data_IF_971146886882
#
_entry.id   IF_971146886882
#
_cell.length_a   1.000
_cell.length_b   1.000
_cell.length_c   1.000
_cell.angle_alpha   90.00
_cell.angle_beta   90.00
_cell.angle_gamma   90.00
#
_symmetry.space_group_name_H-M   'P 1'
#
loop_
_entity.id
_entity.type
_entity.pdbx_description
1 polymer ?
#
# COMPACT_ATOMS: atom_id res chain seq x y z
N UNK A 1 -13.25 25.94 -25.51
CA UNK A 1 -12.06 25.93 -24.65
C UNK A 1 -12.95 25.19 -23.03
N UNK A 2 -12.63 23.99 -22.98
CA UNK A 2 -12.51 22.55 -22.23
C UNK A 2 -11.36 23.60 -21.01
N UNK A 3 -11.81 23.80 -19.87
CA UNK A 3 -11.61 24.15 -18.21
C UNK A 3 -10.47 22.55 -18.16
N UNK A 4 -9.37 22.05 -17.92
CA UNK A 4 -8.85 21.13 -17.37
C UNK A 4 -8.76 21.56 -16.12
N UNK A 5 -9.63 21.39 -15.35
CA UNK A 5 -10.04 20.84 -13.70
C UNK A 5 -9.18 20.20 -13.40
N UNK A 6 -7.96 20.30 -13.53
CA UNK A 6 -6.81 19.27 -12.30
C UNK A 6 -6.36 20.13 -11.33
N UNK A 7 -7.43 20.30 -10.70
CA UNK A 7 -7.60 20.38 -9.15
C UNK A 7 -7.01 19.66 -8.23
N UNK A 8 -5.71 20.30 -7.66
CA UNK A 8 -4.63 19.81 -6.65
C UNK A 8 -5.00 18.76 -6.11
N UNK A 9 -5.67 18.10 -5.93
CA UNK A 9 -6.45 16.97 -4.89
C UNK A 9 -5.00 15.75 -5.64
N UNK A 10 -4.80 15.17 -4.22
CA UNK A 10 -3.91 14.00 -4.67
C UNK A 10 -4.93 12.89 -5.45
N UNK A 11 -4.09 12.02 -6.14
CA UNK A 11 -4.70 10.87 -6.72
C UNK A 11 -4.91 10.01 -5.85
N UNK A 12 -5.54 8.80 -5.69
CA UNK A 12 -5.94 8.12 -4.72
C UNK A 12 -4.61 7.09 -4.69
N UNK A 13 -4.21 7.03 -5.70
CA UNK A 13 -2.57 6.30 -5.55
C UNK A 13 -1.67 6.78 -4.71
N UNK A 14 -1.43 7.86 -4.97
CA UNK A 14 -0.93 9.37 -3.43
C UNK A 14 -1.42 8.92 -2.06
N UNK A 15 -2.75 8.71 -1.85
CA UNK A 15 -3.35 8.72 -0.99
C UNK A 15 -3.40 6.86 -0.44
N UNK A 16 -3.59 6.49 -0.69
CA UNK A 16 -2.86 4.82 -0.83
C UNK A 16 -1.29 4.29 -0.43
N UNK A 17 -0.76 5.22 -0.96
CA UNK A 17 0.94 4.96 -0.50
C UNK A 17 1.17 5.63 0.65
N UNK A 18 0.42 6.88 1.30
CA UNK A 18 0.52 7.37 2.30
C UNK A 18 -0.07 6.43 3.48
N UNK A 19 -1.41 5.92 3.27
CA UNK A 19 -1.80 5.42 3.92
C UNK A 19 -1.02 4.45 4.13
N UNK A 20 -0.41 3.34 3.71
CA UNK A 20 0.38 2.17 3.51
C UNK A 20 1.75 2.21 4.69
N UNK A 21 2.14 3.50 4.44
CA UNK A 21 3.57 4.32 5.35
C UNK A 21 3.20 4.00 6.24
N UNK A 22 1.99 4.89 6.72
CA UNK A 22 1.60 5.44 7.95
C UNK A 22 1.04 3.67 8.69
N UNK A 23 0.90 3.23 7.99
CA UNK A 23 0.34 2.11 8.66
C UNK A 23 1.70 0.92 9.15
N UNK A 24 2.50 1.31 8.12
CA UNK A 24 3.63 0.18 8.12
C UNK A 24 4.68 0.75 9.28
N UNK A 25 4.52 2.27 9.15
CA UNK A 25 6.03 3.11 10.54
C UNK A 25 4.70 3.35 12.13
N UNK A 26 3.43 2.58 12.16
CA UNK A 26 3.27 2.23 13.42
C UNK A 26 3.08 0.73 13.75
N UNK A 27 3.39 -0.04 12.79
CA UNK A 27 3.94 -1.13 13.39
C UNK A 27 2.79 -2.41 12.60
N UNK A 28 1.75 -1.49 12.29
CA UNK A 28 0.33 -2.33 11.79
C UNK A 28 1.02 -3.11 10.97
N UNK A 29 -0.03 -4.83 11.19
CA UNK A 29 -0.16 -5.78 9.76
C UNK A 29 -0.65 -5.17 8.78
N UNK A 30 0.09 -4.70 7.85
CA UNK A 30 -0.14 -3.80 6.19
C UNK A 30 -0.11 -5.33 5.67
N UNK A 31 -0.11 -7.00 5.72
CA UNK A 31 -0.18 -7.46 4.90
C UNK A 31 -1.01 -8.74 5.25
N UNK A 32 -2.21 -8.74 3.68
CA UNK A 32 -3.16 -9.53 3.85
C UNK A 32 -4.41 -8.99 3.24
N UNK A 33 -5.42 -9.94 3.17
CA UNK A 33 -6.66 -9.59 2.61
C UNK A 33 -7.86 -9.15 3.26
N UNK A 34 -8.35 -8.20 2.66
CA UNK A 34 -9.68 -7.32 3.37
C UNK A 34 -10.97 -7.63 2.26
N UNK A 35 -11.67 -7.55 2.90
CA UNK A 35 -13.25 -7.26 2.85
C UNK A 35 -13.55 -5.81 3.27
N UNK A 36 -13.91 -4.75 1.77
CA UNK A 36 -14.27 -3.66 2.73
C UNK A 36 -16.25 -3.38 2.16
N UNK A 37 -16.72 -3.93 3.12
CA UNK A 37 -18.35 -4.07 2.48
C UNK A 37 -18.44 -1.85 3.36
N UNK A 38 -19.13 -1.78 1.94
CA UNK A 38 -19.86 -0.18 2.06
C UNK A 38 -21.53 -0.01 2.42
N UNK A 39 -21.91 0.16 2.83
CA UNK A 39 -23.11 -0.06 3.35
C UNK A 39 -24.47 1.24 2.64
N UNK A 40 -23.49 1.61 1.44
CA UNK A 40 -24.46 2.48 0.28
C UNK A 40 -24.61 1.21 -0.52
N UNK A 41 -25.94 1.36 -1.01
CA UNK A 41 -26.10 0.49 -2.14
C UNK A 41 -26.06 0.41 -3.59
N UNK A 42 -25.34 1.77 -3.36
CA UNK A 42 -24.71 2.41 -4.83
C UNK A 42 -23.19 2.15 -4.95
N UNK A 43 -22.61 1.81 -3.81
CA UNK A 43 -21.51 1.77 -3.87
C UNK A 43 -20.90 0.17 -3.87
N UNK A 44 -19.83 -0.55 -4.52
CA UNK A 44 -19.08 -1.88 -4.97
C UNK A 44 -18.91 -2.31 -3.77
N UNK A 45 -18.70 -3.39 -2.96
CA UNK A 45 -17.80 -3.87 -2.04
C UNK A 45 -16.41 -4.25 -2.87
N UNK A 46 -15.48 -3.85 -2.31
CA UNK A 46 -14.21 -3.92 -2.47
C UNK A 46 -13.37 -5.22 -2.01
N UNK A 47 -12.35 -6.36 -2.31
CA UNK A 47 -11.46 -6.73 -1.69
C UNK A 47 -9.98 -6.34 -2.28
N UNK A 48 -9.39 -5.93 -1.26
CA UNK A 48 -7.70 -5.39 -1.19
C UNK A 48 -6.70 -6.93 -0.83
N UNK A 49 -6.08 -7.03 -1.46
CA UNK A 49 -4.69 -7.97 -1.11
C UNK A 49 -3.44 -6.98 -1.33
N UNK A 50 -2.82 -6.96 -0.51
CA UNK A 50 -1.06 -6.09 -0.12
C UNK A 50 -0.37 -7.30 0.20
N UNK A 51 0.81 -7.71 -0.51
CA UNK A 51 1.79 -8.71 -0.49
C UNK A 51 3.08 -8.03 -0.46
N UNK A 52 4.03 -8.19 0.76
CA UNK A 52 5.31 -7.82 0.25
C UNK A 52 6.02 -8.08 -0.71
N UNK A 53 7.05 -7.66 -1.45
CA UNK A 53 7.77 -8.30 -3.03
C UNK A 53 8.72 -7.87 -2.21
N UNK A 54 9.27 -8.83 -2.21
CA UNK A 54 10.75 -8.47 -1.51
C UNK A 54 11.45 -8.16 -3.15
N UNK A 55 11.84 -7.10 -3.16
CA UNK A 55 12.87 -6.44 -4.34
C UNK A 55 14.62 -7.50 -4.57
N UNK A 56 14.90 -7.82 -5.44
CA UNK A 56 16.02 -8.87 -5.29
C UNK A 56 17.29 -8.13 -4.60
N UNK A 57 16.88 -6.63 -4.44
CA UNK A 57 18.09 -6.46 -3.37
C UNK A 57 17.75 -6.44 -1.76
N UNK A 58 16.76 -6.97 -1.66
CA UNK A 58 16.49 -7.55 -0.46
C UNK A 58 16.80 -9.16 -0.14
N UNK A 59 17.67 -9.23 -0.93
CA UNK A 59 18.36 -10.71 -0.72
C UNK A 59 18.89 -10.53 0.50
N UNK A 60 18.43 -11.60 1.84
CA UNK A 60 19.09 -11.90 3.18
C UNK A 60 20.47 -11.99 2.67
N UNK A 61 21.39 -10.68 2.83
CA UNK A 61 22.98 -10.85 2.35
C UNK A 61 23.27 -12.06 3.90
N UNK A 62 23.41 -13.49 3.80
CA UNK A 62 24.45 -14.03 3.99
C UNK A 62 25.33 -13.73 4.73
N UNK A 63 24.86 -12.65 5.85
CA UNK A 63 26.23 -12.58 6.52
C UNK A 63 26.83 -13.53 7.08
N UNK A 64 27.18 -14.31 6.41
CA UNK A 64 28.45 -14.87 6.59
C UNK A 64 29.50 -14.24 8.22
N UNK A 65 29.40 -14.10 9.01
CA UNK A 65 29.82 -14.20 9.91
C UNK A 65 31.48 -14.67 9.69
N UNK A 66 32.25 -14.06 9.08
CA UNK A 66 33.11 -14.30 9.05
C UNK A 66 34.25 -14.60 10.88
N UNK A 67 33.82 -16.01 11.18
CA UNK A 67 34.76 -16.87 11.69
C UNK A 67 35.99 -16.76 12.01
N UNK A 68 36.86 -15.93 12.84
CA UNK A 68 38.20 -15.42 13.44
C UNK A 68 39.41 -16.55 12.74
#
# INVERSE_FOLDING_TARGET
MAADSNTGDPSFEDELETLILTAFARGDAIEGQWDIEVPVSSAPDWSITVEKRLSEADSPHESTFLDD
#
